data_IF_315757016281
#
_entry.id   IF_315757016281
#
_cell.length_a   1.000
_cell.length_b   1.000
_cell.length_c   1.000
_cell.angle_alpha   90.00
_cell.angle_beta   90.00
_cell.angle_gamma   90.00
#
_symmetry.space_group_name_H-M   'P 1'
#
loop_
_entity.id
_entity.type
_entity.pdbx_description
1 polymer ?
#
# COMPACT_ATOMS: atom_id res chain seq x y z
N UNK A 1 -85.41 33.19 -13.44
CA UNK A 1 -83.77 32.99 -14.03
C UNK A 1 -83.47 32.20 -12.90
N UNK A 2 -83.03 31.00 -13.05
CA UNK A 2 -81.82 29.75 -12.76
C UNK A 2 -80.40 30.19 -13.03
N UNK A 3 -79.84 30.22 -12.22
CA UNK A 3 -78.15 30.15 -12.07
C UNK A 3 -77.66 29.09 -12.03
N UNK A 4 -76.87 28.72 -12.88
CA UNK A 4 -76.09 27.23 -13.32
C UNK A 4 -74.79 27.70 -13.06
N UNK A 5 -75.07 26.88 -11.74
CA UNK A 5 -73.51 26.44 -11.05
C UNK A 5 -72.64 25.90 -11.53
N UNK A 6 -71.54 26.15 -12.58
CA UNK A 6 -70.27 25.32 -13.30
C UNK A 6 -69.70 24.68 -11.47
N UNK A 7 -69.93 23.10 -11.38
CA UNK A 7 -68.90 22.61 -10.57
C UNK A 7 -67.21 22.17 -11.46
N UNK A 8 -66.37 22.64 -10.49
CA UNK A 8 -65.02 22.52 -11.00
C UNK A 8 -64.61 21.11 -10.62
N UNK A 9 -63.94 20.74 -11.85
CA UNK A 9 -63.69 19.26 -12.07
C UNK A 9 -62.59 19.31 -10.98
N UNK A 10 -61.65 18.34 -10.62
CA UNK A 10 -60.73 17.72 -9.88
C UNK A 10 -59.44 17.78 -10.74
N UNK A 11 -58.21 18.47 -10.51
CA UNK A 11 -57.03 18.35 -11.11
C UNK A 11 -56.56 17.30 -10.83
N UNK A 12 -55.88 15.83 -11.75
CA UNK A 12 -55.53 14.84 -11.14
C UNK A 12 -54.11 14.52 -12.00
N UNK A 13 -53.30 15.63 -11.93
CA UNK A 13 -51.89 15.88 -12.82
C UNK A 13 -51.11 15.28 -11.53
N UNK A 14 -50.40 14.21 -11.96
CA UNK A 14 -49.13 14.09 -10.84
C UNK A 14 -48.21 14.90 -11.36
N UNK A 15 -47.25 15.66 -10.05
CA UNK A 15 -46.15 16.51 -10.36
C UNK A 15 -45.53 15.55 -10.20
N UNK A 16 -43.79 15.23 -11.67
CA UNK A 16 -43.21 14.23 -11.71
C UNK A 16 -42.31 14.73 -11.33
N UNK A 17 -41.74 15.94 -11.30
CA UNK A 17 -40.76 17.12 -10.50
C UNK A 17 -40.04 16.40 -9.17
N UNK A 18 -40.75 16.22 -8.42
CA UNK A 18 -40.51 15.17 -7.21
C UNK A 18 -40.11 14.28 -7.26
N UNK A 19 -40.53 13.27 -8.34
CA UNK A 19 -39.70 11.72 -8.43
C UNK A 19 -38.48 12.16 -8.92
N UNK A 20 -38.41 13.18 -9.54
CA UNK A 20 -36.79 13.06 -10.38
C UNK A 20 -35.74 13.32 -10.01
N UNK A 21 -36.59 14.47 -8.80
CA UNK A 21 -35.40 14.83 -7.80
C UNK A 21 -34.86 13.92 -6.73
N UNK A 22 -35.57 12.76 -6.55
CA UNK A 22 -35.47 11.41 -5.72
C UNK A 22 -34.53 10.68 -6.51
N UNK A 23 -34.99 10.69 -7.53
CA UNK A 23 -34.35 9.21 -8.19
C UNK A 23 -32.91 9.73 -8.83
N UNK A 24 -32.42 11.56 -8.76
CA UNK A 24 -31.20 12.00 -9.32
C UNK A 24 -29.90 12.12 -8.52
N UNK A 25 -31.06 12.08 -7.03
CA UNK A 25 -30.09 12.05 -5.40
C UNK A 25 -29.54 10.57 -5.26
N UNK A 26 -30.80 9.95 -5.77
CA UNK A 26 -30.13 8.00 -5.73
C UNK A 26 -28.54 7.93 -6.21
N UNK A 27 -29.37 8.51 -8.00
CA UNK A 27 -28.23 7.75 -9.03
C UNK A 27 -26.57 9.14 -8.34
N UNK A 28 -26.51 10.00 -7.94
CA UNK A 28 -25.39 10.82 -7.57
C UNK A 28 -24.80 10.11 -6.08
N UNK A 29 -25.83 9.27 -5.37
CA UNK A 29 -24.80 8.48 -4.48
C UNK A 29 -24.22 7.81 -5.27
N UNK A 30 -24.68 7.08 -6.13
CA UNK A 30 -24.10 5.53 -6.34
C UNK A 30 -23.06 5.94 -7.61
N UNK A 31 -23.07 7.27 -8.16
CA UNK A 31 -22.03 7.71 -9.10
C UNK A 31 -20.50 7.89 -7.60
N UNK A 32 -20.64 8.71 -6.91
CA UNK A 32 -19.85 8.86 -5.40
C UNK A 32 -19.26 7.76 -4.41
N UNK A 33 -20.33 7.07 -4.67
CA UNK A 33 -19.73 6.00 -3.86
C UNK A 33 -19.03 4.78 -4.80
N UNK A 34 -19.07 4.93 -5.67
CA UNK A 34 -18.21 3.49 -6.82
C UNK A 34 -16.54 3.77 -6.97
N UNK A 35 -16.34 5.51 -6.62
CA UNK A 35 -14.81 5.01 -6.78
C UNK A 35 -13.96 4.51 -5.76
N UNK A 36 -14.99 4.90 -4.44
CA UNK A 36 -14.49 4.50 -2.94
C UNK A 36 -14.23 3.23 -2.84
N UNK A 37 -14.40 2.19 -4.02
CA UNK A 37 -14.08 0.54 -3.96
C UNK A 37 -12.94 0.11 -4.61
N UNK A 38 -11.99 0.87 -5.03
CA UNK A 38 -11.12 1.23 -5.81
C UNK A 38 -9.69 1.28 -4.52
N UNK A 39 -9.48 0.78 -3.58
CA UNK A 39 -8.09 0.59 -2.79
C UNK A 39 -6.91 0.13 -3.04
N UNK A 40 -6.84 0.84 -4.50
CA UNK A 40 -5.63 -0.51 -4.84
C UNK A 40 -4.09 0.05 -4.66
N UNK A 41 -3.36 -0.21 -3.58
CA UNK A 41 -1.94 0.52 -3.63
C UNK A 41 -1.01 0.51 -4.91
N UNK A 42 -1.16 1.34 -5.53
CA UNK A 42 -0.31 0.90 -6.98
C UNK A 42 1.18 0.83 -6.53
N UNK A 43 1.66 -0.43 -6.19
CA UNK A 43 2.76 -0.83 -6.18
C UNK A 43 3.86 -0.73 -7.32
N UNK A 44 4.89 0.19 -8.03
CA UNK A 44 5.63 0.03 -8.71
C UNK A 44 6.49 -1.08 -8.32
N UNK A 45 6.89 -2.07 -8.77
CA UNK A 45 7.96 -2.84 -8.65
C UNK A 45 8.87 -2.43 -9.34
N UNK A 46 10.02 -2.43 -9.04
CA UNK A 46 11.71 -1.96 -9.36
C UNK A 46 12.01 -3.22 -9.70
N UNK A 47 12.24 -3.37 -11.06
CA UNK A 47 12.40 -4.52 -12.26
C UNK A 47 13.64 -4.99 -11.82
N UNK A 48 13.94 -6.43 -11.08
CA UNK A 48 15.25 -6.46 -10.55
C UNK A 48 16.47 -6.68 -11.66
N UNK A 49 16.96 -5.33 -11.57
CA UNK A 49 18.55 -5.34 -12.13
C UNK A 49 19.59 -6.47 -11.24
N UNK A 50 19.89 -7.40 -11.19
CA UNK A 50 21.18 -8.05 -10.68
C UNK A 50 22.33 -7.64 -11.15
N UNK A 51 22.22 -6.20 -11.06
CA UNK A 51 23.48 -5.57 -10.94
C UNK A 51 23.86 -5.38 -9.75
N UNK A 52 25.28 -5.63 -9.48
CA UNK A 52 26.16 -4.92 -8.21
C UNK A 52 25.56 -3.89 -8.32
N UNK A 53 24.59 -3.04 -7.66
CA UNK A 53 24.16 -1.85 -6.89
C UNK A 53 25.73 -1.37 -6.75
N UNK A 54 26.06 0.05 -7.05
CA UNK A 54 27.03 1.09 -6.50
C UNK A 54 27.14 1.06 -4.57
N UNK A 55 27.83 0.37 -4.05
CA UNK A 55 27.78 0.84 -2.54
C UNK A 55 28.46 2.35 -3.04
N UNK A 56 27.03 3.07 -2.34
CA UNK A 56 27.61 4.32 -1.95
C UNK A 56 28.10 4.08 -0.56
N UNK A 57 29.15 4.70 -0.34
CA UNK A 57 29.71 4.38 0.93
C UNK A 57 29.52 5.11 2.17
N UNK A 58 28.40 5.95 2.26
CA UNK A 58 27.60 7.08 2.75
C UNK A 58 25.77 6.81 3.09
N UNK A 59 25.78 5.26 2.37
CA UNK A 59 24.21 4.59 2.74
C UNK A 59 24.62 3.62 3.56
N UNK A 60 23.53 3.47 4.54
CA UNK A 60 23.00 2.42 5.19
C UNK A 60 22.12 1.54 4.70
N UNK A 61 22.98 0.33 4.86
CA UNK A 61 21.61 -1.11 4.04
C UNK A 61 21.03 -1.56 5.29
N UNK A 62 19.83 -1.79 5.29
CA UNK A 62 18.90 -2.20 5.77
C UNK A 62 18.12 -3.78 4.80
N UNK A 63 18.40 -4.80 5.17
CA UNK A 63 18.28 -6.19 4.89
C UNK A 63 17.31 -6.93 5.31
N UNK A 64 15.98 -6.98 4.60
CA UNK A 64 15.18 -7.67 5.14
C UNK A 64 15.06 -9.24 4.99
N UNK A 65 15.25 -9.88 5.92
CA UNK A 65 14.96 -11.39 5.33
C UNK A 65 13.47 -12.03 5.52
N UNK A 66 12.77 -12.65 4.74
CA UNK A 66 11.56 -13.18 4.79
C UNK A 66 12.24 -15.07 5.02
N UNK A 67 11.46 -15.16 5.94
CA UNK A 67 11.53 -17.01 5.67
C UNK A 67 10.21 -17.59 5.27
N UNK A 68 9.60 -18.55 4.61
CA UNK A 68 9.06 -19.12 4.28
C UNK A 68 7.59 -19.43 5.27
N UNK A 69 8.02 -19.81 6.73
CA UNK A 69 7.17 -19.36 8.13
C UNK A 69 6.57 -18.24 8.10
N UNK A 70 6.42 -17.19 7.36
CA UNK A 70 6.29 -15.48 7.35
C UNK A 70 7.16 -15.19 8.44
N UNK A 71 8.32 -15.30 9.30
CA UNK A 71 8.86 -14.90 10.07
C UNK A 71 9.57 -13.88 9.26
N UNK A 72 9.78 -12.79 9.78
CA UNK A 72 10.78 -11.46 8.99
C UNK A 72 11.71 -11.16 10.06
N UNK A 73 12.84 -10.76 9.49
CA UNK A 73 14.13 -10.76 10.01
C UNK A 73 14.57 -9.24 9.54
N UNK A 74 15.30 -8.31 10.61
CA UNK A 74 16.17 -7.22 9.80
C UNK A 74 16.89 -7.11 10.39
N UNK A 75 18.39 -6.79 9.54
CA UNK A 75 19.40 -6.26 10.16
C UNK A 75 19.92 -4.73 8.72
N UNK A 76 20.58 -4.11 9.73
CA UNK A 76 21.06 -2.99 9.68
C UNK A 76 22.64 -3.17 9.80
N UNK A 77 23.42 -2.74 8.75
CA UNK A 77 24.66 -2.67 8.10
C UNK A 77 25.23 -1.38 7.78
N UNK A 78 26.57 -1.47 6.99
CA UNK A 78 27.20 -0.65 6.16
C UNK A 78 27.11 -1.90 4.82
N UNK A 79 27.28 -2.97 4.25
CA UNK A 79 26.84 -3.63 3.64
C UNK A 79 25.98 -4.70 3.70
N UNK A 80 25.79 -5.39 2.57
CA UNK A 80 24.29 -6.59 2.14
C UNK A 80 25.38 -7.85 2.22
N UNK A 81 25.03 -8.67 3.90
CA UNK A 81 26.32 -9.41 3.82
C UNK A 81 25.30 -11.10 3.67
N UNK A 82 25.58 -12.05 2.33
CA UNK A 82 24.72 -12.66 1.84
C UNK A 82 25.17 -13.76 2.75
N UNK A 83 26.19 -14.12 3.72
CA UNK A 83 26.25 -15.09 5.05
C UNK A 83 25.80 -14.83 6.49
N UNK A 84 25.48 -13.81 6.57
CA UNK A 84 24.48 -13.16 8.06
C UNK A 84 23.22 -13.57 8.26
N UNK A 85 23.08 -14.79 7.77
CA UNK A 85 22.49 -15.87 8.90
C UNK A 85 22.15 -15.37 9.96
N UNK A 86 23.22 -14.95 11.18
CA UNK A 86 23.55 -15.12 11.99
C UNK A 86 23.10 -13.95 12.62
N UNK A 87 22.92 -12.43 12.51
CA UNK A 87 22.87 -11.13 12.60
C UNK A 87 21.41 -10.25 13.28
N UNK A 88 20.48 -10.69 13.19
CA UNK A 88 18.97 -10.27 13.12
C UNK A 88 18.23 -10.91 14.83
N UNK A 89 18.47 -10.38 15.69
CA UNK A 89 17.68 -10.96 16.72
C UNK A 89 16.73 -10.12 16.92
N UNK A 90 15.41 -10.86 16.52
CA UNK A 90 13.81 -10.19 16.79
C UNK A 90 13.17 -10.98 15.41
N UNK A 91 12.30 -11.96 15.29
CA UNK A 91 11.51 -12.52 14.21
C UNK A 91 10.23 -11.48 15.05
N UNK A 92 9.81 -10.66 13.70
CA UNK A 92 9.16 -10.03 14.53
C UNK A 92 7.79 -10.02 12.94
N UNK A 93 6.21 -9.67 13.76
CA UNK A 93 5.17 -9.55 12.79
C UNK A 93 5.45 -8.22 11.88
N UNK A 94 4.82 -8.63 10.46
CA UNK A 94 4.92 -7.65 9.63
C UNK A 94 4.41 -6.07 9.64
N UNK A 95 3.40 -5.77 10.89
CA UNK A 95 3.10 -3.96 11.50
C UNK A 95 4.17 -4.11 12.00
N UNK A 96 4.55 -4.82 13.11
CA UNK A 96 5.95 -3.96 13.79
C UNK A 96 7.39 -4.13 12.91
N UNK A 97 7.68 -4.38 12.05
CA UNK A 97 8.62 -4.26 10.84
C UNK A 97 8.81 -3.31 10.37
N UNK A 98 7.05 -2.81 9.87
CA UNK A 98 6.87 -2.00 9.11
C UNK A 98 7.35 -0.41 9.85
N UNK A 99 6.36 -0.49 11.34
CA UNK A 99 7.25 0.39 12.19
C UNK A 99 8.34 0.92 12.65
N UNK A 100 9.09 0.26 13.00
CA UNK A 100 10.50 -0.20 13.32
C UNK A 100 11.75 0.49 11.86
N UNK A 101 10.96 0.04 10.64
CA UNK A 101 11.53 0.66 9.72
C UNK A 101 11.30 2.26 9.07
N UNK A 102 9.97 2.25 9.36
CA UNK A 102 9.68 3.96 9.34
C UNK A 102 9.95 4.68 10.66
N UNK A 103 10.48 4.48 11.44
CA UNK A 103 11.59 4.87 12.76
C UNK A 103 12.68 5.09 11.90
N UNK A 104 13.54 3.74 11.74
CA UNK A 104 14.92 3.95 10.98
C UNK A 104 14.77 5.26 9.50
N UNK A 105 13.88 4.99 8.87
CA UNK A 105 13.83 5.70 7.17
C UNK A 105 13.73 7.27 8.23
N UNK A 106 13.11 7.51 8.97
CA UNK A 106 12.58 9.01 9.50
C UNK A 106 14.02 9.39 10.02
N UNK A 107 14.54 8.31 11.17
CA UNK A 107 15.55 8.91 11.37
C UNK A 107 16.65 9.41 10.85
N UNK A 108 17.05 8.58 9.61
CA UNK A 108 18.36 8.97 8.96
C UNK A 108 17.60 10.03 7.96
N UNK A 109 16.50 10.56 7.61
CA UNK A 109 16.26 11.23 6.70
C UNK A 109 16.49 12.57 7.60
N UNK A 110 16.43 12.90 8.73
CA UNK A 110 16.76 13.52 9.50
C UNK A 110 18.16 14.22 9.74
N UNK A 111 18.92 13.12 9.62
CA UNK A 111 20.23 12.89 9.72
C UNK A 111 21.15 12.88 7.71
N UNK A 112 19.68 13.39 6.62
CA UNK A 112 20.43 13.86 5.36
C UNK A 112 20.70 12.47 4.74
N UNK A 113 21.03 11.53 5.65
CA UNK A 113 21.46 9.93 5.10
C UNK A 113 20.48 9.19 4.34
N UNK A 114 21.11 8.68 3.40
CA UNK A 114 20.34 7.54 2.69
C UNK A 114 20.20 6.67 3.48
N UNK A 115 19.21 5.75 3.16
CA UNK A 115 19.15 4.07 3.42
C UNK A 115 18.80 3.44 2.17
N UNK A 116 19.44 2.32 1.58
CA UNK A 116 19.23 1.52 1.08
C UNK A 116 18.43 -0.15 1.23
N UNK A 117 16.82 -0.40 0.96
CA UNK A 117 16.39 -1.45 1.31
C UNK A 117 16.20 -2.65 0.73
N UNK A 118 16.99 -3.71 0.97
CA UNK A 118 16.71 -5.09 0.25
C UNK A 118 15.92 -5.87 1.25
N UNK A 119 15.01 -6.55 -0.06
CA UNK A 119 14.10 -7.77 0.35
C UNK A 119 15.59 -8.80 -0.03
N UNK A 120 15.40 -9.39 0.98
CA UNK A 120 15.60 -11.30 0.81
C UNK A 120 14.77 -12.15 1.29
N UNK A 121 14.40 -13.18 0.03
CA UNK A 121 13.37 -14.36 -0.09
C UNK A 121 14.30 -15.51 -0.09
N UNK A 122 14.17 -16.78 0.67
CA UNK A 122 14.58 -18.11 -0.43
C UNK A 122 13.46 -18.44 -1.19
N UNK A 123 13.80 -19.05 -1.75
CA UNK A 123 13.20 -20.18 -2.89
C UNK A 123 11.73 -20.45 -2.54
N UNK A 124 11.47 -20.68 -1.47
CA UNK A 124 10.66 -21.16 -0.64
C UNK A 124 9.63 -20.26 -0.23
N UNK A 125 9.70 -19.02 -0.26
CA UNK A 125 8.83 -17.70 0.35
C UNK A 125 8.03 -17.86 -1.45
N UNK A 126 6.69 -17.50 -0.17
CA UNK A 126 5.14 -17.53 -1.26
C UNK A 126 5.18 -15.78 -2.07
N UNK A 127 5.10 -16.27 -3.34
CA UNK A 127 5.58 -14.25 -3.83
C UNK A 127 4.14 -13.52 -3.22
N UNK A 128 3.11 -13.76 -2.57
CA UNK A 128 2.15 -13.02 -2.04
C UNK A 128 3.18 -12.44 -0.45
N UNK A 129 3.67 -13.34 0.35
CA UNK A 129 4.20 -12.79 1.76
C UNK A 129 5.37 -11.66 1.05
N UNK A 130 6.13 -11.78 0.16
CA UNK A 130 6.97 -10.61 -0.18
C UNK A 130 6.43 -9.51 -0.60
N UNK A 131 5.24 -9.63 -1.89
CA UNK A 131 4.36 -8.33 -2.02
C UNK A 131 3.91 -7.72 -0.66
N UNK A 132 3.56 -8.34 0.60
CA UNK A 132 3.08 -7.71 1.64
C UNK A 132 3.98 -7.11 2.28
N UNK A 133 5.19 -7.38 2.63
CA UNK A 133 6.54 -6.73 2.85
C UNK A 133 6.97 -5.51 2.19
N UNK A 134 6.93 -6.00 1.06
CA UNK A 134 6.78 -4.66 -0.26
C UNK A 134 5.99 -3.49 -0.46
N UNK A 135 4.78 -3.63 0.27
CA UNK A 135 3.66 -2.58 0.44
C UNK A 135 3.80 -2.23 1.67
N UNK A 136 4.28 -2.89 2.49
CA UNK A 136 4.61 -2.32 4.23
C UNK A 136 5.60 -1.21 3.94
N UNK A 137 6.62 -1.53 3.51
CA UNK A 137 7.83 -1.23 2.94
C UNK A 137 7.48 0.69 2.48
N UNK A 138 6.81 0.60 1.29
CA UNK A 138 6.36 1.45 0.64
C UNK A 138 5.53 2.31 1.89
N UNK A 139 4.90 1.79 2.46
CA UNK A 139 4.07 2.80 3.43
C UNK A 139 4.92 3.25 4.94
N UNK A 140 6.11 2.52 4.93
CA UNK A 140 7.09 2.95 6.51
C UNK A 140 7.75 3.95 5.11
N UNK A 141 7.51 4.54 3.72
CA UNK A 141 8.65 5.41 3.06
C UNK A 141 9.80 5.13 2.64
N UNK A 142 9.77 3.85 2.85
CA UNK A 142 10.83 3.29 1.62
C UNK A 142 10.58 3.16 -0.19
N UNK A 143 11.59 4.56 -0.65
CA UNK A 143 10.70 4.52 -2.16
C UNK A 143 11.83 3.63 -3.03
N UNK A 144 12.93 2.63 -2.69
CA UNK A 144 13.59 1.99 -3.65
C UNK A 144 13.88 1.14 -2.96
N UNK A 145 13.27 -0.23 -3.26
CA UNK A 145 13.67 -1.82 -2.31
C UNK A 145 14.27 -2.68 -3.57
N UNK A 146 15.58 -3.25 -3.11
CA UNK A 146 16.32 -3.92 -3.83
C UNK A 146 15.78 -5.25 -3.80
N UNK A 147 15.83 -6.58 -4.39
CA UNK A 147 15.29 -7.75 -4.02
C UNK A 147 16.39 -8.75 -4.21
N UNK A 148 17.18 -9.29 -3.29
CA UNK A 148 17.96 -10.73 -3.45
C UNK A 148 17.43 -11.61 -3.00
N UNK A 149 18.30 -12.88 -4.23
CA UNK A 149 18.10 -14.15 -3.66
C UNK A 149 18.88 -14.65 -3.11
N UNK A 150 18.85 -16.03 -2.09
CA UNK A 150 20.05 -16.77 -1.93
C UNK A 150 20.39 -17.33 -2.62
N UNK A 151 21.83 -17.77 -3.56
CA UNK A 151 22.40 -18.40 -4.62
C UNK A 151 22.24 -19.99 -3.64
N UNK A 152 21.87 -20.78 -4.80
CA UNK A 152 21.70 -22.19 -4.72
C UNK A 152 23.07 -23.01 -4.19
#
# INVERSE_FOLDING_TARGET
MARIRNRRKPVSEMNVVPYIDVMLVLLVIFMVTAPMLNQGVKVDLPKVSSEVLPQDNDSRVLTISIKADKTYYWNMGDEVDPDQSKASETATALPALVQTVSAIMSQNAAQGKKVQVFVRGDKSVDYGSVMAVMGGLQEAGVGNVGLITEAP
#
